data_IF_186988087885
#
_entry.id   IF_186988087885
#
_cell.length_a   1.000
_cell.length_b   1.000
_cell.length_c   1.000
_cell.angle_alpha   90.00
_cell.angle_beta   90.00
_cell.angle_gamma   90.00
#
_symmetry.space_group_name_H-M   'P 1'
#
loop_
_entity.id
_entity.type
_entity.pdbx_description
1 polymer ?
#
# COMPACT_ATOMS: atom_id res chain seq x y z
N UNK A 1 3.79 -28.74 -1.37
CA UNK A 1 2.93 -28.14 -1.13
C UNK A 1 2.05 -28.15 -1.76
N UNK A 2 0.58 -28.02 -1.16
CA UNK A 2 -1.06 -28.22 -1.84
C UNK A 2 -1.31 -26.53 -1.72
N UNK A 3 -2.02 -26.59 -2.89
CA UNK A 3 -2.62 -25.62 -3.70
C UNK A 3 -3.80 -25.66 -4.19
N UNK A 4 -4.41 -24.66 -4.61
CA UNK A 4 -6.25 -24.71 -5.13
C UNK A 4 -5.47 -24.79 -7.05
N UNK A 5 -6.24 -24.88 -7.84
CA UNK A 5 -5.64 -24.96 -9.30
C UNK A 5 -7.53 -25.10 -9.75
N UNK A 6 -7.22 -23.79 -11.15
CA UNK A 6 -8.46 -23.81 -11.71
C UNK A 6 -7.20 -23.49 -12.84
N UNK A 7 -8.25 -24.38 -14.19
CA UNK A 7 -8.22 -24.76 -15.47
C UNK A 7 -9.46 -25.10 -16.25
N UNK A 8 -9.65 -24.17 -17.15
CA UNK A 8 -10.98 -24.14 -18.10
C UNK A 8 -12.42 -24.49 -17.58
N UNK A 9 -12.52 -23.62 -16.45
CA UNK A 9 -13.37 -23.61 -15.63
C UNK A 9 -14.13 -24.77 -14.83
N UNK A 10 -12.38 -25.49 -14.54
CA UNK A 10 -12.51 -27.28 -13.45
C UNK A 10 -11.22 -26.45 -12.14
N UNK A 11 -11.98 -26.71 -11.03
CA UNK A 11 -11.38 -26.40 -10.36
C UNK A 11 -11.31 -27.51 -9.35
N UNK A 12 -9.80 -27.72 -8.61
CA UNK A 12 -9.10 -28.41 -7.40
C UNK A 12 -8.51 -27.87 -6.46
N UNK A 13 -8.96 -28.34 -5.64
CA UNK A 13 -8.63 -27.53 -4.36
C UNK A 13 -7.83 -28.46 -3.13
N UNK A 14 -6.90 -28.02 -2.78
CA UNK A 14 -5.95 -28.09 -1.90
C UNK A 14 -5.30 -29.46 -2.44
N UNK A 15 -4.29 -29.72 -3.68
CA UNK A 15 -3.92 -30.63 -4.44
C UNK A 15 -2.32 -30.30 -4.38
N UNK A 16 -1.46 -31.60 -3.95
CA UNK A 16 0.07 -31.65 -4.53
C UNK A 16 -0.10 -31.76 -6.20
N UNK A 17 1.23 -31.45 -6.57
CA UNK A 17 1.61 -31.51 -7.97
C UNK A 17 1.44 -32.50 -8.49
N UNK A 18 1.51 -33.92 -7.76
CA UNK A 18 1.40 -35.81 -8.17
C UNK A 18 -0.06 -35.99 -8.12
N UNK A 19 -1.34 -35.19 -7.31
CA UNK A 19 -2.13 -35.54 -7.32
C UNK A 19 -2.81 -34.68 -8.89
N UNK A 20 -2.53 -33.39 -8.93
CA UNK A 20 -2.83 -32.23 -10.11
C UNK A 20 -2.60 -33.03 -11.33
N UNK A 21 -1.36 -33.74 -11.38
CA UNK A 21 -0.84 -34.33 -12.79
C UNK A 21 -1.65 -35.76 -13.26
N UNK A 22 -2.32 -36.50 -12.04
CA UNK A 22 -3.06 -38.16 -11.35
C UNK A 22 -4.42 -37.65 -12.12
N UNK A 23 -4.87 -36.00 -11.98
CA UNK A 23 -6.28 -35.60 -12.44
C UNK A 23 -6.30 -35.13 -13.84
N UNK A 24 -4.91 -35.22 -14.14
CA UNK A 24 -5.11 -34.58 -15.41
C UNK A 24 -5.09 -33.55 -16.41
N UNK A 25 -4.45 -32.28 -15.03
CA UNK A 25 -4.24 -30.90 -15.39
C UNK A 25 -2.73 -30.55 -16.15
N UNK A 26 -2.85 -29.98 -17.20
CA UNK A 26 -1.57 -29.66 -17.82
C UNK A 26 -0.27 -29.37 -16.76
N UNK A 27 1.11 -29.26 -17.20
CA UNK A 27 1.90 -29.23 -16.45
C UNK A 27 2.07 -27.42 -16.35
N UNK A 28 1.92 -26.92 -17.09
CA UNK A 28 2.04 -25.12 -16.88
C UNK A 28 0.74 -24.58 -16.03
N UNK A 29 -0.66 -25.59 -16.17
CA UNK A 29 -1.10 -24.85 -15.31
C UNK A 29 -1.05 -25.18 -13.91
N UNK A 30 -0.52 -26.33 -13.43
CA UNK A 30 0.23 -26.82 -12.24
C UNK A 30 1.46 -25.99 -11.47
N UNK A 31 2.17 -25.81 -12.70
CA UNK A 31 3.31 -24.39 -12.78
C UNK A 31 2.68 -23.47 -11.72
N UNK A 32 2.22 -23.08 -13.14
CA UNK A 32 1.57 -21.66 -12.45
C UNK A 32 0.76 -21.37 -11.10
N UNK A 33 -0.41 -22.53 -10.96
CA UNK A 33 -1.00 -22.43 -9.87
C UNK A 33 0.24 -22.70 -7.86
N UNK A 34 0.76 -23.64 -8.49
CA UNK A 34 1.97 -24.01 -7.89
C UNK A 34 2.93 -22.32 -7.01
N UNK A 35 3.34 -21.75 -7.95
CA UNK A 35 4.08 -20.60 -8.22
C UNK A 35 3.13 -19.87 -7.43
N UNK A 36 1.76 -19.38 -7.63
CA UNK A 36 1.01 -18.34 -7.00
C UNK A 36 0.90 -18.66 -5.65
N UNK A 37 0.69 -20.04 -5.24
CA UNK A 37 0.76 -20.25 -3.64
C UNK A 37 1.84 -20.73 -2.98
N UNK A 38 2.98 -20.50 -3.61
CA UNK A 38 4.04 -19.95 -2.58
C UNK A 38 4.51 -18.52 -2.96
N UNK A 39 3.80 -17.63 -3.78
CA UNK A 39 3.88 -16.20 -3.51
C UNK A 39 2.86 -15.92 -2.38
N UNK A 40 1.53 -16.25 -2.44
CA UNK A 40 0.51 -16.40 -1.30
C UNK A 40 1.29 -16.31 -0.19
N UNK A 41 2.16 -17.20 0.50
CA UNK A 41 2.37 -18.08 1.29
C UNK A 41 3.49 -17.10 1.74
N UNK A 42 4.72 -16.49 1.29
CA UNK A 42 5.68 -15.94 1.53
C UNK A 42 4.72 -14.45 1.34
N UNK A 43 3.75 -13.90 1.06
CA UNK A 43 3.13 -13.31 1.21
C UNK A 43 2.61 -12.61 2.23
N UNK A 44 2.19 -14.24 3.14
CA UNK A 44 1.41 -14.44 4.32
C UNK A 44 2.73 -14.29 5.63
N UNK A 45 3.45 -14.82 5.11
CA UNK A 45 4.72 -14.89 6.37
C UNK A 45 5.03 -13.48 6.77
N UNK A 46 5.00 -12.39 5.26
CA UNK A 46 5.67 -10.99 5.87
C UNK A 46 4.39 -10.45 6.35
N UNK A 47 3.49 -10.54 6.16
CA UNK A 47 2.21 -10.04 6.71
C UNK A 47 2.07 -10.22 8.65
N UNK A 48 2.57 -11.80 8.61
CA UNK A 48 2.96 -11.88 9.91
C UNK A 48 4.04 -11.36 10.79
N UNK A 49 4.99 -11.09 10.08
CA UNK A 49 6.30 -10.51 10.29
C UNK A 49 6.02 -9.36 10.59
N UNK A 50 4.93 -8.29 10.17
CA UNK A 50 4.80 -6.88 9.63
C UNK A 50 3.66 -6.80 11.10
N UNK A 51 2.83 -7.66 11.75
CA UNK A 51 1.87 -7.59 12.53
C UNK A 51 2.55 -7.54 14.08
N UNK A 52 3.54 -8.20 13.92
CA UNK A 52 4.79 -8.70 15.01
C UNK A 52 5.36 -7.81 15.55
N UNK A 53 6.07 -7.31 14.31
CA UNK A 53 7.01 -6.15 14.11
C UNK A 53 6.88 -4.52 13.91
N UNK A 54 5.94 -4.31 13.49
CA UNK A 54 5.39 -3.23 13.48
C UNK A 54 3.99 -3.13 14.23
N UNK A 55 3.23 -3.59 14.13
CA UNK A 55 1.96 -3.56 14.62
C UNK A 55 0.79 -4.14 13.27
N UNK A 56 -0.45 -4.32 14.42
CA UNK A 56 -1.49 -4.58 13.84
C UNK A 56 -1.89 -3.64 12.57
N UNK A 57 -3.01 -4.06 11.53
CA UNK A 57 -3.44 -3.37 10.64
C UNK A 57 -4.31 -1.99 11.20
N UNK A 58 -4.77 -2.02 12.77
CA UNK A 58 -5.66 -0.58 13.44
C UNK A 58 -4.41 -0.12 14.28
N UNK A 59 -3.07 -0.13 14.60
CA UNK A 59 -2.26 0.08 14.87
C UNK A 59 -1.50 1.05 13.78
N UNK A 60 -1.22 0.45 12.57
CA UNK A 60 -0.84 0.90 11.52
C UNK A 60 -1.60 2.21 10.53
N UNK A 61 -3.10 1.87 10.91
CA UNK A 61 -3.84 2.49 10.44
C UNK A 61 -3.74 4.03 11.34
N UNK A 62 -4.15 3.75 12.74
CA UNK A 62 -4.13 4.75 13.69
C UNK A 62 -2.88 5.40 13.38
N UNK A 63 -1.44 5.05 13.42
CA UNK A 63 -0.19 5.76 13.30
C UNK A 63 -0.04 6.47 11.68
N UNK A 64 -0.67 6.23 10.48
CA UNK A 64 -1.18 7.06 9.86
C UNK A 64 -2.05 8.21 9.56
N UNK A 65 -3.43 8.28 10.37
CA UNK A 65 -3.86 8.70 10.62
C UNK A 65 -3.67 10.21 11.47
N UNK A 66 -2.56 9.90 12.44
CA UNK A 66 -1.84 11.01 13.57
C UNK A 66 -1.18 11.79 12.43
N UNK A 67 -0.15 11.22 11.75
CA UNK A 67 0.47 11.56 11.15
C UNK A 67 -0.20 12.41 9.92
N UNK A 68 -1.26 12.09 9.31
CA UNK A 68 -2.18 12.61 8.54
C UNK A 68 -3.04 14.16 9.19
N UNK A 69 -3.07 14.21 10.19
CA UNK A 69 -3.88 14.45 11.18
C UNK A 69 -3.33 16.15 11.61
N UNK A 70 -1.84 15.68 12.25
CA UNK A 70 -0.60 16.55 12.02
C UNK A 70 -0.55 17.69 11.33
N UNK A 71 0.27 16.77 9.66
CA UNK A 71 0.19 17.53 8.78
C UNK A 71 -0.95 18.00 8.27
N UNK A 72 -2.63 18.07 8.15
CA UNK A 72 -3.37 18.66 8.53
C UNK A 72 -3.53 19.91 9.03
N UNK A 73 -3.28 20.14 10.36
CA UNK A 73 -2.96 20.92 11.53
C UNK A 73 -2.46 21.77 11.17
N UNK A 74 -0.98 21.91 10.69
CA UNK A 74 0.18 22.88 10.26
C UNK A 74 -0.52 23.15 9.25
N UNK A 75 -1.09 22.41 8.20
CA UNK A 75 -1.49 23.05 6.84
C UNK A 75 -2.53 24.15 6.99
N UNK A 76 -3.27 23.80 7.79
CA UNK A 76 -4.70 24.64 8.21
C UNK A 76 -4.27 25.57 8.90
N UNK A 77 -2.94 25.71 10.23
CA UNK A 77 -2.56 26.90 10.62
C UNK A 77 -1.93 27.81 9.70
N UNK A 78 -0.92 26.86 8.57
CA UNK A 78 -0.41 27.92 7.58
C UNK A 78 -1.28 29.04 6.55
N UNK A 79 -2.39 28.58 6.55
CA UNK A 79 -3.59 28.76 5.58
C UNK A 79 -4.08 30.23 6.39
N UNK A 80 -4.32 30.04 7.51
CA UNK A 80 -4.91 30.71 8.92
C UNK A 80 -3.89 32.23 8.58
N UNK A 81 -2.77 31.58 8.50
CA UNK A 81 -1.58 33.19 8.76
C UNK A 81 -1.11 33.20 7.41
N UNK A 82 -1.11 32.96 6.75
CA UNK A 82 -1.41 33.62 5.10
C UNK A 82 -2.37 34.52 5.02
N UNK A 83 -3.78 34.15 5.37
CA UNK A 83 -4.82 34.70 5.21
C UNK A 83 -4.75 36.30 5.83
N UNK A 84 -3.99 36.25 6.68
CA UNK A 84 -4.04 37.54 7.50
C UNK A 84 -2.08 38.24 7.18
N UNK A 85 -1.78 38.01 6.90
CA UNK A 85 -0.41 38.20 6.19
C UNK A 85 -0.29 39.80 5.69
N UNK A 86 0.32 40.57 6.23
CA UNK A 86 0.42 41.52 4.86
C UNK A 86 1.23 41.94 4.64
N UNK A 87 2.59 41.51 4.69
CA UNK A 87 3.78 41.67 4.25
C UNK A 87 4.79 40.27 3.84
N UNK A 88 5.59 40.30 3.16
CA UNK A 88 6.30 38.72 2.73
C UNK A 88 7.55 38.54 3.79
N UNK A 89 7.92 39.39 4.51
CA UNK A 89 8.05 39.02 6.04
C UNK A 89 6.91 38.23 6.77
N UNK A 90 5.65 38.52 7.24
CA UNK A 90 5.12 37.83 7.88
C UNK A 90 4.63 36.65 7.37
N UNK A 91 4.55 36.39 5.68
CA UNK A 91 4.75 35.52 4.92
C UNK A 91 5.43 34.04 5.36
N UNK A 92 7.23 34.74 5.21
CA UNK A 92 7.70 33.74 6.11
C UNK A 92 7.94 33.66 7.44
N UNK A 93 7.71 34.42 7.87
CA UNK A 93 7.55 33.58 9.79
C UNK A 93 6.11 32.57 9.47
N UNK A 94 5.06 32.77 8.96
CA UNK A 94 3.65 32.15 8.75
C UNK A 94 4.34 30.96 7.86
N UNK A 95 5.26 30.39 7.32
CA UNK A 95 5.67 29.23 6.79
C UNK A 95 6.92 28.99 7.50
N UNK A 96 7.32 29.12 8.73
CA UNK A 96 8.46 28.89 9.28
C UNK A 96 7.97 27.43 9.71
N UNK A 97 7.20 27.32 10.60
CA UNK A 97 6.46 26.01 11.26
C UNK A 97 6.47 25.03 10.54
N UNK A 98 5.95 24.65 9.05
CA UNK A 98 5.64 23.89 8.40
C UNK A 98 7.09 23.34 7.61
N UNK A 99 7.89 24.37 7.74
CA UNK A 99 9.25 24.33 7.32
C UNK A 99 10.42 23.73 8.01
N UNK A 100 10.03 23.83 9.16
CA UNK A 100 11.09 22.82 10.27
C UNK A 100 11.03 22.16 10.39
N UNK A 101 9.55 21.39 10.49
CA UNK A 101 8.66 20.65 10.74
C UNK A 101 9.02 19.53 9.37
N UNK A 102 8.92 19.82 8.07
CA UNK A 102 9.06 19.53 7.08
C UNK A 102 10.95 19.20 6.69
N UNK A 103 12.01 20.12 7.08
CA UNK A 103 12.95 19.63 7.21
C UNK A 103 13.43 18.51 8.17
N UNK A 104 13.01 18.88 9.31
CA UNK A 104 13.25 17.77 10.23
C UNK A 104 12.93 16.40 9.46
N UNK A 105 12.25 16.55 9.19
CA UNK A 105 11.33 14.89 8.88
C UNK A 105 12.23 14.86 7.30
N UNK A 106 12.58 15.84 6.36
CA UNK A 106 13.33 15.38 5.09
C UNK A 106 14.94 14.70 5.63
N UNK A 107 15.21 15.47 6.94
CA UNK A 107 16.54 15.19 7.31
C UNK A 107 16.74 13.37 7.95
N UNK A 108 15.63 13.22 8.24
CA UNK A 108 15.63 12.04 9.28
C UNK A 108 15.40 11.09 7.94
N UNK A 109 14.86 11.24 6.76
CA UNK A 109 14.96 10.11 5.71
C UNK A 109 16.56 10.33 4.77
N UNK A 110 16.69 11.15 4.63
CA UNK A 110 18.31 11.45 3.96
C UNK A 110 18.90 10.78 4.79
N UNK A 111 18.99 11.08 5.93
CA UNK A 111 20.12 9.92 6.79
C UNK A 111 19.60 8.63 7.09
N UNK A 112 18.61 8.27 6.59
CA UNK A 112 18.15 6.75 6.55
C UNK A 112 17.78 6.07 7.84
N UNK A 113 17.26 7.38 8.80
CA UNK A 113 16.44 7.03 10.63
C UNK A 113 15.05 6.30 10.05
N UNK A 114 14.74 7.25 9.06
CA UNK A 114 12.80 6.81 8.40
C UNK A 114 13.15 6.49 7.42
N UNK A 115 12.64 5.32 7.40
CA UNK A 115 12.63 4.52 5.81
C UNK A 115 11.30 4.33 5.36
N UNK A 116 10.76 4.54 4.04
CA UNK A 116 9.02 4.58 4.55
C UNK A 116 9.14 3.25 3.03
N UNK A 117 8.12 2.30 3.21
CA UNK A 117 7.71 1.09 2.51
C UNK A 117 7.74 1.59 1.00
N UNK A 118 7.63 2.71 0.55
CA UNK A 118 7.73 2.90 -1.07
C UNK A 118 9.04 2.88 -1.30
N UNK A 119 10.49 3.54 -0.79
CA UNK A 119 11.79 3.57 -0.91
C UNK A 119 11.99 1.88 -1.00
N UNK A 120 11.23 1.28 -0.61
CA UNK A 120 12.16 -0.15 -0.46
C UNK A 120 11.32 -1.00 -1.92
N UNK A 121 10.19 -0.51 -2.09
CA UNK A 121 9.29 -1.02 -3.14
C UNK A 121 9.71 -0.07 -4.86
N UNK A 122 10.49 0.79 -4.24
CA UNK A 122 10.16 1.85 -5.40
C UNK A 122 8.72 2.10 -6.83
N UNK A 123 9.08 3.55 -6.89
CA UNK A 123 8.41 4.88 -7.31
C UNK A 123 7.04 4.01 -8.27
N UNK A 124 7.84 3.65 -8.99
CA UNK A 124 6.87 2.78 -10.34
C UNK A 124 5.92 2.15 -10.20
N UNK A 125 6.93 0.80 -8.93
CA UNK A 125 5.83 0.06 -8.44
C UNK A 125 4.76 0.38 -7.82
N UNK A 126 4.71 0.93 -6.59
CA UNK A 126 4.21 1.59 -5.75
C UNK A 126 2.70 2.80 -7.20
N UNK A 127 3.31 3.34 -7.72
CA UNK A 127 1.88 4.01 -8.40
C UNK A 127 1.25 2.89 -9.47
N UNK A 128 1.80 2.10 -10.30
CA UNK A 128 1.31 0.62 -10.42
C UNK A 128 0.29 0.21 -10.15
N UNK A 129 1.11 -0.39 -8.85
CA UNK A 129 -0.36 -0.91 -7.43
C UNK A 129 -1.21 -0.22 -7.25
N UNK A 130 -1.10 1.30 -7.10
CA UNK A 130 -2.30 2.02 -6.56
C UNK A 130 -3.14 2.36 -8.11
N UNK A 131 -2.71 2.41 -9.20
CA UNK A 131 -2.87 2.55 -10.08
C UNK A 131 -4.58 1.67 -10.80
N UNK A 132 -3.39 0.60 -10.74
CA UNK A 132 -4.46 -1.09 -10.87
C UNK A 132 -5.78 -1.15 -9.90
N UNK A 133 -5.23 -0.90 -8.58
CA UNK A 133 -6.34 -0.60 -7.51
C UNK A 133 -7.82 0.41 -7.82
N UNK A 134 -6.85 1.67 -7.96
CA UNK A 134 -7.85 2.85 -8.40
C UNK A 134 -9.19 2.39 -9.68
N UNK A 135 -8.24 2.23 -10.80
CA UNK A 135 -8.72 1.29 -11.60
C UNK A 135 -9.84 0.81 -11.59
N UNK A 136 -9.15 -0.79 -10.74
CA UNK A 136 -10.64 -1.60 -10.38
C UNK A 136 -11.89 -1.21 -9.69
N UNK A 137 -11.29 -0.05 -8.70
CA UNK A 137 -12.41 0.43 -8.48
C UNK A 137 -13.77 1.15 -9.24
N UNK A 138 -12.24 2.11 -10.10
CA UNK A 138 -13.80 2.73 -10.76
C UNK A 138 -14.66 2.16 -11.72
N UNK A 139 -14.30 1.11 -12.00
CA UNK A 139 -14.79 0.10 -13.03
C UNK A 139 -16.08 -0.07 -12.31
N UNK A 140 -15.73 -0.69 -11.09
CA UNK A 140 -16.83 -1.26 -9.89
C UNK A 140 -17.88 -0.20 -9.71
N UNK A 141 -17.40 1.08 -9.64
CA UNK A 141 -18.54 2.35 -9.28
C UNK A 141 -19.11 2.52 -10.74
N UNK A 142 -18.87 2.30 -11.92
CA UNK A 142 -19.42 2.80 -12.96
C UNK A 142 -20.61 1.54 -13.28
N UNK A 143 -20.09 0.47 -12.70
CA UNK A 143 -21.04 -1.01 -13.16
C UNK A 143 -22.42 -0.54 -12.20
N UNK A 144 -21.66 -0.10 -10.88
CA UNK A 144 -23.17 0.12 -9.79
C UNK A 144 -24.26 1.22 -10.59
N UNK A 145 -23.52 2.40 -10.95
CA UNK A 145 -24.38 3.41 -11.70
C UNK A 145 -25.35 2.68 -12.80
N UNK A 146 -24.80 2.21 -14.12
CA UNK A 146 -25.34 1.77 -14.79
C UNK A 146 -26.39 0.81 -14.63
N UNK A 147 -26.68 -0.40 -12.88
CA UNK A 147 -27.56 -1.12 -12.57
C UNK A 147 -28.51 -0.40 -12.08
N UNK A 148 -28.61 0.76 -11.07
CA UNK A 148 -29.38 1.90 -10.76
C UNK A 148 -30.60 2.85 -11.63
#
# INVERSE_FOLDING_TARGET
MRFDIEFEGRQTINVSRGEAADLGYPEEAIDAAEQAAHAAADRSKLRERIIAGAGDTDSLLGTVADVSTLMLAQLAQLAAALSTAQSLAEMRAAAQPLADLTNDLRARIDSGEIHFPHQAKGADAVIGEAGTRFTAIAVLMDEAEEAG
#
